data_IF_963793410894
#
_entry.id   IF_963793410894
#
_cell.length_a   1.000
_cell.length_b   1.000
_cell.length_c   1.000
_cell.angle_alpha   90.00
_cell.angle_beta   90.00
_cell.angle_gamma   90.00
#
_symmetry.space_group_name_H-M   'P 1'
#
loop_
_entity.id
_entity.type
_entity.pdbx_description
1 polymer ?
#
# COMPACT_ATOMS: atom_id res chain seq x y z
N UNK A 1 13.46 -12.34 -27.15
CA UNK A 1 12.15 -13.57 -26.64
C UNK A 1 11.74 -13.31 -25.17
N UNK A 2 13.20 -13.01 -24.48
CA UNK A 2 12.34 -13.06 -22.87
C UNK A 2 11.49 -11.79 -23.16
N UNK A 3 11.46 -10.44 -23.41
CA UNK A 3 10.48 -9.57 -23.00
C UNK A 3 9.77 -9.74 -23.53
N UNK A 4 9.08 -10.52 -24.59
CA UNK A 4 8.04 -10.72 -25.63
C UNK A 4 7.36 -12.23 -24.12
N UNK A 5 8.16 -12.51 -23.52
CA UNK A 5 7.33 -13.44 -22.75
C UNK A 5 7.01 -12.38 -21.50
N UNK A 6 7.43 -11.81 -20.73
CA UNK A 6 7.42 -10.99 -19.66
C UNK A 6 5.69 -10.44 -20.21
N UNK A 7 5.63 -9.69 -20.88
CA UNK A 7 4.40 -8.82 -21.47
C UNK A 7 3.29 -10.01 -22.14
N UNK A 8 3.60 -11.17 -22.15
CA UNK A 8 2.37 -12.08 -22.05
C UNK A 8 2.12 -12.65 -21.14
N UNK A 9 2.98 -12.71 -20.11
CA UNK A 9 2.62 -13.33 -18.41
C UNK A 9 1.87 -12.10 -17.78
N UNK A 10 0.53 -12.77 -17.97
CA UNK A 10 -0.39 -12.15 -17.02
C UNK A 10 -0.68 -11.79 -15.62
N UNK A 11 0.19 -12.90 -15.24
CA UNK A 11 -0.21 -12.88 -13.31
C UNK A 11 1.00 -11.96 -13.45
N UNK A 12 2.44 -11.91 -13.77
CA UNK A 12 3.39 -10.74 -13.93
C UNK A 12 3.31 -9.42 -14.11
N UNK A 13 2.00 -9.16 -14.82
CA UNK A 13 1.49 -8.02 -15.18
C UNK A 13 0.64 -7.59 -14.30
N UNK A 14 -0.50 -8.32 -13.69
CA UNK A 14 -1.15 -8.26 -12.34
C UNK A 14 -0.66 -8.25 -11.05
N UNK A 15 0.79 -8.17 -11.17
CA UNK A 15 1.72 -8.18 -9.34
C UNK A 15 2.22 -6.97 -9.61
N UNK A 16 2.91 -6.95 -11.10
CA UNK A 16 3.46 -4.98 -11.11
C UNK A 16 2.46 -4.16 -10.57
N UNK A 17 1.52 -4.09 -11.36
CA UNK A 17 -0.06 -2.95 -11.50
C UNK A 17 -0.34 -2.98 -9.75
N UNK A 18 -0.44 -4.34 -9.19
CA UNK A 18 -0.99 -3.99 -7.91
C UNK A 18 0.48 -4.09 -7.28
N UNK A 19 1.25 -3.96 -7.56
CA UNK A 19 2.63 -3.27 -6.31
C UNK A 19 3.27 -1.97 -6.72
N UNK A 20 2.60 -1.44 -7.83
CA UNK A 20 2.50 -0.11 -8.36
C UNK A 20 1.70 0.91 -7.32
N UNK A 21 0.58 0.31 -7.28
CA UNK A 21 -1.22 1.31 -7.04
C UNK A 21 -0.18 1.00 -5.37
N UNK A 22 -0.33 -0.13 -4.98
CA UNK A 22 0.12 -0.32 -3.57
C UNK A 22 1.20 0.52 -2.86
N UNK A 23 2.73 0.56 -3.21
CA UNK A 23 3.24 1.77 -3.07
C UNK A 23 2.65 3.12 -3.52
N UNK A 24 2.11 3.03 -4.20
CA UNK A 24 1.74 5.00 -4.60
C UNK A 24 1.36 5.21 -3.79
N UNK A 25 -0.46 3.90 -2.89
CA UNK A 25 -1.02 4.33 -1.96
C UNK A 25 -0.55 4.50 -0.20
N UNK A 26 0.87 3.71 -0.15
CA UNK A 26 1.44 3.94 0.94
C UNK A 26 2.12 4.72 1.43
N UNK A 27 3.30 5.20 0.29
CA UNK A 27 3.65 6.56 0.48
C UNK A 27 3.16 7.92 0.47
N UNK A 28 2.27 8.00 -0.66
CA UNK A 28 0.85 8.87 -0.87
C UNK A 28 0.56 9.22 0.81
N UNK A 29 -0.13 8.27 1.54
CA UNK A 29 -0.39 7.88 2.94
C UNK A 29 0.03 8.07 4.29
N UNK A 30 1.48 7.87 3.95
CA UNK A 30 2.78 8.50 4.98
C UNK A 30 3.02 9.81 4.87
N UNK A 31 2.93 10.63 3.42
CA UNK A 31 2.90 11.75 3.44
C UNK A 31 1.89 12.54 3.62
N UNK A 32 0.90 12.67 3.44
CA UNK A 32 -0.90 13.09 3.54
C UNK A 32 -0.93 12.71 4.88
N UNK A 33 -0.91 11.82 5.52
CA UNK A 33 -1.06 11.74 7.50
C UNK A 33 -0.03 12.33 8.00
N UNK A 34 1.35 12.66 7.82
CA UNK A 34 1.68 13.54 8.28
C UNK A 34 1.09 15.06 8.34
N UNK A 35 0.52 16.17 7.00
CA UNK A 35 -0.35 16.76 7.07
C UNK A 35 -1.67 16.61 7.66
N UNK A 36 -2.28 15.64 7.56
CA UNK A 36 -3.50 15.57 8.22
C UNK A 36 -3.73 15.68 9.74
N UNK A 37 -2.58 15.08 10.16
CA UNK A 37 -2.02 15.13 11.31
C UNK A 37 -1.78 16.65 12.17
N UNK A 38 -1.02 17.05 11.57
CA UNK A 38 -0.84 18.18 12.17
C UNK A 38 -1.60 19.51 11.47
N UNK A 39 -1.95 19.59 10.52
CA UNK A 39 -3.23 20.76 9.81
C UNK A 39 -4.57 20.70 10.20
N UNK A 40 -4.60 19.30 9.43
CA UNK A 40 -6.23 18.91 10.33
C UNK A 40 -6.91 18.63 11.19
N UNK A 41 -6.14 17.78 12.16
CA UNK A 41 -5.84 16.77 13.47
C UNK A 41 -5.51 18.05 14.99
N UNK A 42 -4.87 18.73 14.50
CA UNK A 42 -4.42 19.79 14.80
C UNK A 42 -3.83 18.64 16.36
N UNK A 43 -3.28 17.48 15.80
CA UNK A 43 -2.81 16.90 17.35
C UNK A 43 -1.39 15.85 16.53
N UNK A 44 -0.51 16.01 16.69
CA UNK A 44 0.77 15.33 16.81
C UNK A 44 1.04 14.48 17.38
N UNK A 45 0.48 13.79 18.56
CA UNK A 45 0.89 13.26 19.47
C UNK A 45 0.28 11.88 19.19
N UNK A 46 -1.16 12.54 18.41
CA UNK A 46 -1.62 11.10 17.65
C UNK A 46 -1.00 10.37 16.27
N UNK A 47 -0.20 11.11 15.73
CA UNK A 47 0.84 10.65 14.30
C UNK A 47 1.85 9.78 15.25
N UNK A 48 2.39 10.31 16.36
CA UNK A 48 3.24 9.19 16.97
C UNK A 48 2.67 7.87 17.38
N UNK A 49 1.64 7.56 17.61
CA UNK A 49 0.56 6.79 18.30
C UNK A 49 0.09 5.88 17.00
N UNK A 50 0.31 6.47 15.90
CA UNK A 50 -0.12 5.89 14.61
C UNK A 50 1.22 5.32 14.18
N UNK A 51 2.40 5.78 13.58
CA UNK A 51 3.58 5.05 13.82
C UNK A 51 3.64 3.77 14.52
N UNK A 52 3.46 3.76 16.07
CA UNK A 52 3.77 2.73 17.04
C UNK A 52 2.91 1.81 16.46
N UNK A 53 1.71 1.64 16.11
CA UNK A 53 1.46 0.44 15.92
C UNK A 53 1.55 -0.60 14.77
N UNK A 54 2.40 0.36 13.38
CA UNK A 54 3.25 -0.61 12.47
C UNK A 54 3.70 -2.05 12.53
N UNK A 55 4.76 -1.74 13.75
CA UNK A 55 5.61 -2.39 14.39
C UNK A 55 4.67 -3.89 15.00
N UNK A 56 4.19 -3.25 15.78
CA UNK A 56 3.24 -5.32 16.50
C UNK A 56 2.30 -5.50 15.23
N UNK A 57 1.57 -4.72 14.86
CA UNK A 57 1.06 -4.96 13.53
C UNK A 57 1.50 -6.08 12.89
N UNK A 58 2.48 -6.08 12.52
CA UNK A 58 3.58 -6.77 11.28
C UNK A 58 3.58 -7.83 12.00
N UNK A 59 4.45 -7.76 13.05
CA UNK A 59 5.03 -8.96 14.26
C UNK A 59 3.36 -10.18 14.48
N UNK A 60 2.62 -9.19 15.17
CA UNK A 60 1.17 -10.30 14.72
C UNK A 60 0.56 -10.72 13.76
N UNK A 61 0.96 -10.12 12.51
CA UNK A 61 0.42 -11.14 11.56
C UNK A 61 1.48 -11.99 11.02
N UNK A 62 2.88 -11.70 11.05
CA UNK A 62 3.46 -12.68 11.20
C UNK A 62 3.64 -14.11 11.55
N UNK A 63 2.98 -14.13 12.96
CA UNK A 63 3.11 -15.34 13.95
C UNK A 63 1.75 -16.37 13.20
N UNK A 64 0.73 -15.49 12.72
CA UNK A 64 -0.41 -15.94 12.16
C UNK A 64 -0.22 -16.35 10.54
N UNK A 65 0.67 -16.25 10.06
CA UNK A 65 0.43 -15.91 8.46
C UNK A 65 0.56 -17.63 7.70
N UNK A 66 1.18 -18.13 8.78
CA UNK A 66 1.09 -19.50 7.74
C UNK A 66 -0.32 -20.42 8.44
N UNK A 67 -0.87 -20.18 9.18
CA UNK A 67 -2.25 -20.45 9.49
C UNK A 67 -3.12 -19.49 8.76
N UNK A 68 -3.28 -18.65 8.18
CA UNK A 68 -3.66 -17.59 7.49
C UNK A 68 -3.21 -18.25 5.51
N UNK A 69 -2.47 -18.21 5.52
CA UNK A 69 -2.06 -18.92 4.27
C UNK A 69 -2.26 -20.78 3.99
N UNK A 70 -2.87 -21.16 5.32
CA UNK A 70 -3.28 -22.68 5.05
C UNK A 70 -4.62 -22.73 4.97
N UNK A 71 -5.32 -21.54 5.91
CA UNK A 71 -6.87 -22.47 5.91
C UNK A 71 -7.82 -21.25 4.79
N UNK A 72 -7.13 -20.02 4.60
CA UNK A 72 -8.09 -19.25 3.93
C UNK A 72 -7.43 -18.97 2.25
N UNK A 73 -6.10 -19.59 2.19
CA UNK A 73 -5.04 -19.06 0.74
C UNK A 73 -4.74 -17.48 0.70
N UNK A 74 -3.38 -18.08 0.26
CA UNK A 74 -2.41 -16.34 0.04
C UNK A 74 -3.48 -15.23 -0.34
N UNK A 75 -4.16 -16.05 -1.83
CA UNK A 75 -4.58 -15.30 -2.78
C UNK A 75 -5.91 -14.50 -1.81
N UNK A 76 -6.80 -14.98 -1.20
CA UNK A 76 -7.97 -14.79 -0.80
C UNK A 76 -7.90 -13.87 -0.02
N UNK A 77 -6.58 -14.10 0.83
CA UNK A 77 -6.49 -13.57 1.97
C UNK A 77 -5.92 -11.81 1.63
N UNK A 78 -5.24 -11.78 0.63
CA UNK A 78 -4.72 -10.43 0.15
C UNK A 78 -5.70 -9.78 -0.66
N UNK A 79 -6.72 -9.93 -1.67
CA UNK A 79 -7.52 -9.62 -2.05
C UNK A 79 -8.40 -9.07 -0.88
N UNK A 80 -9.18 -10.00 0.05
CA UNK A 80 -10.03 -9.48 0.72
C UNK A 80 -9.87 -8.47 1.99
N UNK A 81 -7.97 -8.59 2.20
CA UNK A 81 -7.06 -7.39 2.91
C UNK A 81 -7.42 -6.19 2.31
N UNK A 82 -6.91 -5.95 1.17
CA UNK A 82 -6.88 -4.83 0.28
C UNK A 82 -8.78 -4.43 -0.05
N UNK A 83 -9.01 -5.05 -0.16
CA UNK A 83 -10.77 -4.57 -0.35
C UNK A 83 -11.10 -4.34 0.88
N UNK A 84 -10.43 -4.42 2.12
CA UNK A 84 -10.99 -3.99 3.46
C UNK A 84 -10.12 -2.62 3.76
N UNK A 85 -8.83 -2.86 3.60
CA UNK A 85 -8.30 -1.22 3.36
C UNK A 85 -8.66 -0.18 2.63
N UNK A 86 -9.04 -0.69 1.57
CA UNK A 86 -10.04 0.37 0.47
C UNK A 86 -11.33 0.66 0.67
N UNK A 87 -11.92 -0.04 1.79
CA UNK A 87 -13.60 0.44 2.63
C UNK A 87 -13.05 1.13 3.78
N UNK A 88 -11.91 0.75 4.39
CA UNK A 88 -11.53 1.63 5.42
C UNK A 88 -11.21 3.38 5.28
N UNK A 89 -10.35 2.87 4.28
CA UNK A 89 -10.01 4.68 3.83
C UNK A 89 -11.24 4.98 2.97
N UNK A 90 -12.18 4.94 2.07
CA UNK A 90 -13.29 5.23 1.69
C UNK A 90 -14.50 5.72 2.92
N UNK A 91 -14.57 4.61 4.03
CA UNK A 91 -15.23 5.25 5.01
C UNK A 91 -14.65 6.74 5.75
N UNK A 92 -13.29 6.70 5.91
CA UNK A 92 -12.38 8.06 6.25
C UNK A 92 -12.93 8.75 5.63
N UNK A 93 -12.74 8.71 4.35
CA UNK A 93 -13.16 9.79 3.34
C UNK A 93 -14.19 10.70 3.82
N UNK A 94 -15.76 9.89 3.39
CA UNK A 94 -17.35 9.82 3.61
C UNK A 94 -17.44 10.51 4.69
N UNK A 95 -16.88 10.54 6.15
CA UNK A 95 -17.43 10.44 7.13
C UNK A 95 -16.82 11.85 7.31
N UNK A 96 -15.67 12.46 6.65
CA UNK A 96 -15.07 13.55 7.49
C UNK A 96 -14.83 14.09 8.81
N UNK A 97 -13.88 12.60 9.08
CA UNK A 97 -13.78 12.53 10.30
C UNK A 97 -12.99 13.56 10.90
N UNK A 98 -13.45 13.77 12.10
CA UNK A 98 -13.21 15.22 13.15
C UNK A 98 -11.80 14.64 14.43
N UNK A 99 -12.09 13.36 14.19
CA UNK A 99 -11.76 12.66 15.47
C UNK A 99 -10.62 11.92 15.13
N UNK A 100 -9.28 12.33 15.67
CA UNK A 100 -7.94 11.53 15.37
C UNK A 100 -7.94 9.80 15.49
N UNK A 101 -8.68 9.33 16.55
CA UNK A 101 -8.41 8.46 17.10
C UNK A 101 -9.58 7.61 16.47
N UNK A 102 -10.81 7.69 15.86
CA UNK A 102 -11.33 6.50 14.88
C UNK A 102 -10.85 6.76 13.63
N UNK A 103 -10.06 7.70 12.95
CA UNK A 103 -8.88 7.60 11.87
C UNK A 103 -7.81 6.28 12.12
N UNK A 104 -7.31 6.52 13.10
CA UNK A 104 -5.93 5.65 13.90
C UNK A 104 -6.60 4.14 13.74
N UNK A 105 -7.92 3.73 14.55
CA UNK A 105 -8.86 2.68 14.04
C UNK A 105 -9.41 1.91 13.26
N UNK A 106 -9.71 2.94 12.15
CA UNK A 106 -9.91 2.61 10.36
C UNK A 106 -8.57 2.39 10.11
N UNK A 107 -7.46 2.83 10.12
CA UNK A 107 -6.36 3.14 9.61
C UNK A 107 -5.19 1.49 9.99
N UNK A 108 -5.23 1.50 11.47
CA UNK A 108 -5.18 -0.30 12.24
C UNK A 108 -5.97 -1.16 11.18
N UNK A 109 -7.15 -1.34 10.86
CA UNK A 109 -7.77 -2.27 10.36
C UNK A 109 -7.52 -1.97 8.68
N UNK A 110 -7.18 -1.13 8.47
CA UNK A 110 -6.91 -0.93 6.78
C UNK A 110 -5.08 -1.71 7.19
N UNK A 111 -4.25 -1.13 7.83
CA UNK A 111 -3.33 -1.82 8.13
C UNK A 111 -3.04 -3.44 8.34
N UNK A 112 -4.40 -4.12 8.44
CA UNK A 112 -4.32 -5.42 8.42
C UNK A 112 -4.05 -6.16 6.82
N UNK A 113 -4.73 -5.24 6.22
CA UNK A 113 -5.08 -6.13 4.66
C UNK A 113 -3.73 -5.52 3.87
N UNK A 114 -3.02 -4.13 4.47
CA UNK A 114 -2.19 -3.99 3.63
C UNK A 114 -0.89 -4.52 4.15
N UNK A 115 -0.77 -4.78 5.29
CA UNK A 115 0.39 -5.76 5.92
C UNK A 115 0.44 -7.23 5.38
N UNK A 116 -0.47 -7.56 5.69
CA UNK A 116 -1.08 -8.81 4.76
C UNK A 116 -0.24 -9.03 3.55
N UNK A 117 -0.69 -8.16 2.49
CA UNK A 117 -0.61 -8.39 1.23
C UNK A 117 0.76 -8.23 0.83
N UNK A 118 1.62 -7.18 1.96
CA UNK A 118 3.30 -7.12 2.03
C UNK A 118 3.83 -8.61 2.42
N UNK A 119 3.28 -8.96 3.55
CA UNK A 119 4.24 -10.31 3.78
C UNK A 119 3.81 -11.75 2.67
N UNK A 120 2.74 -11.76 1.82
CA UNK A 120 2.46 -12.22 0.78
C UNK A 120 3.14 -12.62 -0.58
N UNK A 121 3.55 -11.13 -0.70
CA UNK A 121 3.72 -10.62 -2.35
C UNK A 121 4.75 -11.10 -2.69
N UNK A 122 6.27 -11.56 -1.85
CA UNK A 122 7.32 -12.53 -2.30
C UNK A 122 6.86 -14.15 -2.66
N UNK A 123 6.01 -14.68 -1.59
CA UNK A 123 5.09 -15.87 -2.25
C UNK A 123 4.50 -15.96 -3.39
N UNK A 124 3.85 -14.65 -3.60
CA UNK A 124 3.07 -14.30 -5.31
C UNK A 124 3.64 -14.64 -5.79
N UNK A 125 4.75 -14.07 -6.03
CA UNK A 125 6.19 -13.71 -7.20
C UNK A 125 6.36 -15.12 -7.54
N UNK A 126 6.74 -16.00 -6.19
CA UNK A 126 7.53 -17.28 -6.81
C UNK A 126 6.57 -18.00 -6.97
N UNK A 127 5.32 -18.08 -6.87
CA UNK A 127 3.75 -18.55 -7.77
C UNK A 127 3.50 -18.24 -9.14
N UNK A 128 4.40 -16.94 -8.99
CA UNK A 128 4.24 -16.26 -10.85
C UNK A 128 5.45 -17.06 -11.41
N UNK A 129 6.32 -17.06 -11.11
CA UNK A 129 7.65 -17.72 -11.51
C UNK A 129 7.50 -19.37 -12.16
N UNK A 130 6.98 -20.18 -11.15
CA UNK A 130 6.04 -21.20 -11.17
C UNK A 130 5.64 -21.28 -12.32
N UNK A 131 4.29 -20.24 -12.17
CA UNK A 131 3.31 -20.34 -13.53
C UNK A 131 4.16 -19.92 -15.10
N UNK A 132 4.92 -19.22 -14.72
CA UNK A 132 6.03 -18.20 -16.10
C UNK A 132 6.45 -20.28 -16.29
N UNK A 133 7.30 -20.66 -16.02
CA UNK A 133 8.15 -22.50 -16.56
C UNK A 133 6.92 -23.30 -16.91
N UNK A 134 5.54 -23.31 -16.54
CA UNK A 134 4.58 -24.46 -16.60
C UNK A 134 4.29 -23.83 -18.04
N UNK A 135 3.91 -22.27 -18.06
CA UNK A 135 3.16 -22.04 -19.31
C UNK A 135 4.19 -21.94 -20.46
N UNK A 136 5.67 -21.27 -20.58
CA UNK A 136 6.38 -20.91 -21.39
C UNK A 136 7.60 -21.96 -21.26
N UNK A 137 7.72 -22.81 -20.40
CA UNK A 137 8.68 -23.72 -20.55
C UNK A 137 9.93 -23.37 -20.07
N UNK A 138 10.30 -21.97 -19.58
CA UNK A 138 11.61 -21.46 -19.01
C UNK A 138 11.26 -21.12 -17.50
N UNK A 139 12.14 -21.15 -16.84
CA UNK A 139 12.11 -20.63 -15.17
C UNK A 139 13.50 -19.92 -15.40
N UNK A 140 13.02 -18.25 -15.60
CA UNK A 140 13.27 -16.82 -15.56
C UNK A 140 13.09 -16.01 -13.90
N UNK A 141 13.72 -16.61 -13.41
CA UNK A 141 13.70 -16.06 -11.69
C UNK A 141 14.23 -14.61 -11.53
N UNK A 142 15.62 -14.12 -12.03
CA UNK A 142 16.55 -13.40 -12.03
C UNK A 142 15.70 -12.27 -12.85
N UNK A 143 14.60 -12.30 -13.84
CA UNK A 143 14.57 -11.40 -15.01
C UNK A 143 13.06 -10.93 -14.21
N UNK A 144 12.22 -12.21 -13.66
CA UNK A 144 11.12 -11.45 -13.05
C UNK A 144 11.05 -10.82 -11.68
N UNK A 145 11.97 -11.21 -11.12
CA UNK A 145 12.24 -10.54 -9.85
C UNK A 145 13.09 -8.63 -10.30
N UNK A 146 13.68 -8.96 -11.52
CA UNK A 146 14.50 -7.63 -11.94
C UNK A 146 13.25 -6.67 -12.22
N UNK A 147 11.97 -7.34 -12.93
CA UNK A 147 11.29 -5.95 -13.83
C UNK A 147 10.04 -5.76 -12.51
N UNK A 148 9.94 -6.93 -11.44
CA UNK A 148 9.02 -6.52 -10.08
C UNK A 148 10.03 -5.79 -9.61
N UNK A 149 11.26 -5.97 -8.93
CA UNK A 149 11.60 -4.72 -8.24
C UNK A 149 12.27 -3.51 -8.81
N UNK A 150 12.13 -3.23 -10.42
CA UNK A 150 12.37 -1.97 -11.05
C UNK A 150 10.82 -1.34 -10.85
N UNK A 151 9.62 -1.75 -11.05
CA UNK A 151 8.25 -1.42 -10.94
C UNK A 151 8.37 -1.19 -9.79
N UNK A 152 8.54 -1.66 -8.92
CA UNK A 152 8.29 -0.96 -7.36
C UNK A 152 9.23 0.35 -7.54
N UNK A 153 10.22 0.41 -7.51
CA UNK A 153 11.11 1.51 -8.03
C UNK A 153 10.44 3.01 -8.52
N UNK A 154 9.54 2.47 -9.68
CA UNK A 154 8.61 3.67 -10.53
C UNK A 154 7.42 3.48 -9.39
N UNK A 155 6.71 3.01 -8.68
CA UNK A 155 6.18 3.01 -8.12
C UNK A 155 5.93 3.80 -6.40
N UNK A 156 7.80 4.00 -5.72
CA UNK A 156 7.44 4.72 -5.02
C UNK A 156 8.17 6.20 -5.47
N UNK A 157 9.19 6.47 -6.63
CA UNK A 157 9.35 7.53 -7.51
C UNK A 157 8.42 8.26 -7.75
N UNK A 158 7.16 7.78 -8.63
CA UNK A 158 5.62 8.39 -8.67
C UNK A 158 5.27 8.79 -6.98
N UNK A 159 4.94 7.75 -6.34
CA UNK A 159 4.72 8.34 -5.05
C UNK A 159 5.27 9.86 -4.73
N UNK A 160 6.68 9.69 -4.26
CA UNK A 160 7.29 10.84 -4.17
C UNK A 160 6.89 12.13 -4.96
N UNK A 161 6.99 12.26 -6.23
CA UNK A 161 6.63 12.99 -7.15
C UNK A 161 5.04 13.67 -6.97
N UNK A 162 4.27 12.42 -7.07
CA UNK A 162 2.66 12.67 -6.95
C UNK A 162 2.00 13.28 -5.50
N UNK A 163 2.70 13.25 -4.73
CA UNK A 163 2.79 12.92 -2.74
C UNK A 163 2.75 15.07 -3.18
N UNK A 164 3.90 15.26 -3.45
CA UNK A 164 4.05 16.91 -3.23
C UNK A 164 3.31 17.28 -4.38
N UNK A 165 3.53 17.05 -5.66
CA UNK A 165 2.26 17.97 -6.50
C UNK A 165 0.72 17.57 -6.20
N UNK A 166 0.48 17.05 -6.07
CA UNK A 166 -0.59 16.91 -5.29
C UNK A 166 -1.29 18.15 -4.19
N UNK A 167 -0.25 18.22 -3.06
CA UNK A 167 0.06 19.26 -2.36
C UNK A 167 0.05 20.39 -2.70
N UNK A 168 0.73 21.41 -3.63
CA UNK A 168 1.05 22.30 -4.66
C UNK A 168 -0.27 22.59 -5.25
N UNK A 169 -0.84 21.56 -6.01
CA UNK A 169 -2.01 21.78 -6.73
C UNK A 169 -3.39 22.26 -5.83
N UNK A 170 -3.48 21.58 -4.67
CA UNK A 170 -4.69 22.12 -4.61
C UNK A 170 -4.33 23.38 -3.04
N UNK A 171 -3.20 23.80 -3.02
CA UNK A 171 -2.78 25.05 -2.44
C UNK A 171 -2.45 25.28 -1.34
N UNK A 172 -1.69 24.03 -1.06
CA UNK A 172 -1.06 23.73 0.36
C UNK A 172 0.09 24.37 0.42
N UNK A 173 -0.17 25.34 1.69
CA UNK A 173 1.16 26.22 2.17
C UNK A 173 1.49 26.02 3.69
N UNK A 174 2.97 25.22 3.59
CA UNK A 174 4.07 25.10 4.75
C UNK A 174 4.16 26.16 5.46
N UNK A 175 4.45 27.14 4.70
CA UNK A 175 4.55 28.68 6.36
C UNK A 175 3.10 28.77 6.44
N UNK A 176 2.13 28.44 5.79
CA UNK A 176 1.13 29.27 6.85
C UNK A 176 0.64 28.42 8.33
N UNK A 177 0.41 29.73 8.95
CA UNK A 177 -0.18 28.97 10.34
C UNK A 177 -1.86 28.72 10.46
N UNK A 178 -2.46 28.54 9.13
CA UNK A 178 -3.60 27.96 9.03
C UNK A 178 -3.83 27.61 7.52
N UNK A 179 -4.59 26.64 7.20
CA UNK A 179 -4.66 26.44 5.80
C UNK A 179 -5.76 26.66 5.56
N UNK A 180 -6.29 27.20 4.03
CA UNK A 180 -7.35 27.58 3.83
C UNK A 180 -8.64 26.07 3.59
N UNK A 181 -9.99 26.49 4.22
CA UNK A 181 -11.16 25.68 3.82
C UNK A 181 -10.89 24.68 2.16
N UNK A 182 -10.19 25.17 1.37
CA UNK A 182 -9.96 24.31 0.27
C UNK A 182 -8.82 23.52 0.41
N UNK A 183 -8.20 23.38 1.33
CA UNK A 183 -7.09 22.61 1.59
C UNK A 183 -7.47 21.32 3.16
N UNK A 184 -8.51 22.09 3.35
CA UNK A 184 -8.80 20.64 4.65
C UNK A 184 -9.93 20.08 4.21
N UNK A 185 -10.69 20.69 3.01
CA UNK A 185 -12.20 19.95 2.38
C UNK A 185 -11.28 18.48 1.82
#
# INVERSE_FOLDING_TARGET
>A
ETFKTIISNRALLAIIGAAIVLLLSQFMGQTMNQYLFASYFKNINALSSLSMVGLPLSLGLATVSGVIASKFGKKEFSAFGMFLAAACYGIAYFMKLTNPWIFIGLYVLAGIGVTGFNMFIWAHITDVIDYNEVKFGERNDGVIYGVYSFSRKIGQALAGGLGGYALGFIGFNAAAQEQTTQVLD
#
